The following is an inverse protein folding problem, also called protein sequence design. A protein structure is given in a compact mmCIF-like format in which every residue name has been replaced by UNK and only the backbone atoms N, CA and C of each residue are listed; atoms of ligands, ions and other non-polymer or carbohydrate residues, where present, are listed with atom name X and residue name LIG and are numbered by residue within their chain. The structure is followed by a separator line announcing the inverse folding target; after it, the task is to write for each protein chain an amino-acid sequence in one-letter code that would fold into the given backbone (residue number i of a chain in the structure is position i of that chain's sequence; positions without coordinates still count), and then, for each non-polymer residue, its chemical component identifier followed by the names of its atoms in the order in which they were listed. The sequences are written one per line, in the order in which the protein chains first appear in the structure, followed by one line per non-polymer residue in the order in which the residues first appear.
data_IF_545854142228
#
_entry.id   IF_545854142228
#
_cell.length_a   1.000
_cell.length_b   1.000
_cell.length_c   1.000
_cell.angle_alpha   90.00
_cell.angle_beta   90.00
_cell.angle_gamma   90.00
#
_symmetry.space_group_name_H-M   'P 1'
#
loop_
_entity.id
_entity.type
_entity.pdbx_description
1 polymer ?
#
# COMPACT_ATOMS: atom_id res chain seq x y z
N UNK A 1 -11.90 27.10 -12.28
CA UNK A 1 -11.73 25.78 -11.34
C UNK A 1 -11.88 26.57 -10.02
N UNK A 2 -12.69 26.10 -9.11
CA UNK A 2 -12.82 26.58 -8.01
C UNK A 2 -12.08 25.72 -6.87
N UNK A 3 -10.65 26.78 -6.07
CA UNK A 3 -9.89 26.39 -5.42
C UNK A 3 -10.58 25.88 -3.92
N UNK A 4 -11.12 25.34 -3.84
CA UNK A 4 -12.16 25.28 -2.20
C UNK A 4 -10.55 25.09 -1.27
N UNK A 5 -10.95 26.38 -0.65
CA UNK A 5 -10.64 26.94 0.90
C UNK A 5 -10.81 25.37 1.85
N UNK A 6 -9.85 24.34 1.66
CA UNK A 6 -9.49 23.77 2.63
C UNK A 6 -9.51 24.53 3.89
N UNK A 7 -10.22 24.30 5.03
CA UNK A 7 -10.40 24.65 6.42
C UNK A 7 -8.69 23.61 6.75
N UNK A 8 -8.07 24.88 7.32
CA UNK A 8 -6.74 23.81 8.01
C UNK A 8 -7.46 23.50 9.56
N UNK A 9 -7.62 22.14 9.48
CA UNK A 9 -8.15 21.76 10.85
C UNK A 9 -6.83 21.86 11.89
N UNK A 10 -7.36 23.03 12.76
CA UNK A 10 -6.68 23.13 14.01
C UNK A 10 -6.70 22.13 14.90
N UNK A 11 -5.20 21.35 15.20
CA UNK A 11 -5.33 20.17 15.90
C UNK A 11 -5.72 20.58 17.79
N UNK A 12 -6.96 19.92 17.79
CA UNK A 12 -7.38 20.56 19.56
C UNK A 12 -5.97 20.28 20.71
N UNK A 13 -5.45 19.52 20.17
CA UNK A 13 -4.19 19.83 21.28
C UNK A 13 -3.56 21.04 21.61
N UNK A 14 -3.66 21.86 20.76
CA UNK A 14 -2.61 23.21 21.10
C UNK A 14 -3.91 23.60 22.38
N UNK A 15 -4.99 23.64 22.42
CA UNK A 15 -6.08 24.14 23.31
C UNK A 15 -5.75 24.69 24.45
N UNK A 16 -5.47 25.77 24.91
CA UNK A 16 -4.75 26.59 25.82
C UNK A 16 -2.92 26.58 26.58
N UNK A 17 -2.75 26.37 25.15
CA UNK A 17 -0.72 26.66 25.58
C UNK A 17 -0.39 28.19 24.95
N UNK A 18 0.69 28.01 25.94
CA UNK A 18 1.43 29.65 25.57
C UNK A 18 2.54 29.23 24.67
N UNK A 19 2.83 30.17 23.71
CA UNK A 19 3.77 29.92 22.74
C UNK A 19 4.87 29.59 23.50
N UNK A 20 5.93 28.86 22.89
CA UNK A 20 6.90 28.65 23.33
C UNK A 20 8.61 30.04 23.15
N UNK A 21 7.97 30.93 22.04
CA UNK A 21 9.11 31.68 22.12
C UNK A 21 9.45 32.38 23.47
N UNK A 22 10.95 32.63 23.66
CA UNK A 22 10.85 33.69 24.81
C UNK A 22 10.55 35.43 25.06
N UNK A 23 10.21 35.51 26.23
CA UNK A 23 9.51 36.54 25.88
C UNK A 23 7.71 37.26 25.40
N UNK A 24 7.74 35.94 25.47
CA UNK A 24 5.83 35.49 24.57
C UNK A 24 4.57 35.07 25.21
N UNK A 25 4.01 35.84 25.91
CA UNK A 25 2.66 35.22 26.04
C UNK A 25 1.32 34.92 25.89
N UNK A 26 1.53 35.35 23.91
CA UNK A 26 0.31 34.85 23.53
C UNK A 26 -0.21 33.59 23.34
N UNK A 27 -0.93 33.20 22.86
CA UNK A 27 -1.37 31.41 22.43
C UNK A 27 -0.83 30.57 21.63
N UNK A 28 -0.19 29.46 22.03
CA UNK A 28 0.47 28.70 20.80
C UNK A 28 -0.29 27.79 20.33
N UNK A 29 -0.93 28.47 18.85
CA UNK A 29 -1.90 27.88 18.52
C UNK A 29 -1.28 26.88 17.33
N UNK A 30 -0.28 27.12 16.52
CA UNK A 30 0.88 26.50 15.54
C UNK A 30 1.91 25.56 16.04
N UNK A 31 1.76 24.72 15.37
CA UNK A 31 2.92 23.25 15.86
C UNK A 31 4.00 23.90 14.70
N UNK A 32 5.21 23.82 15.16
CA UNK A 32 6.08 23.61 14.18
C UNK A 32 7.50 22.58 14.98
N UNK A 33 8.31 21.75 14.05
CA UNK A 33 8.79 21.13 14.17
C UNK A 33 10.11 21.15 14.89
N UNK A 34 10.42 20.64 16.18
CA UNK A 34 11.97 20.63 16.41
C UNK A 34 13.17 20.62 15.81
N UNK A 35 13.20 19.18 15.31
CA UNK A 35 14.15 18.60 14.36
C UNK A 35 13.71 18.19 12.88
N UNK A 36 14.33 18.17 12.14
CA UNK A 36 13.92 17.59 10.59
C UNK A 36 13.77 15.62 10.90
N UNK A 37 14.59 15.21 12.08
CA UNK A 37 15.19 13.79 12.05
C UNK A 37 13.72 13.38 13.43
N UNK A 38 13.11 13.88 14.33
CA UNK A 38 12.86 13.64 15.62
C UNK A 38 10.93 14.17 15.01
N UNK A 39 10.45 13.13 14.03
CA UNK A 39 8.76 13.24 13.90
C UNK A 39 8.00 13.51 15.07
N UNK A 40 8.37 13.16 16.07
CA UNK A 40 7.26 13.66 16.84
C UNK A 40 7.57 14.39 17.69
N UNK A 41 8.73 15.51 18.17
CA UNK A 41 8.88 16.70 18.64
C UNK A 41 7.96 18.02 18.04
N UNK A 42 7.63 18.82 18.85
CA UNK A 42 6.98 20.24 18.31
C UNK A 42 7.19 21.12 19.23
N UNK A 43 7.10 22.37 18.85
CA UNK A 43 7.49 23.96 19.08
C UNK A 43 6.10 24.92 18.85
N UNK A 44 5.12 24.87 20.32
CA UNK A 44 3.75 25.32 20.00
C UNK A 44 3.89 26.92 20.25
N UNK A 45 3.47 27.93 18.86
CA UNK A 45 3.71 29.05 18.64
C UNK A 45 2.24 29.91 18.26
N UNK A 46 2.87 31.08 18.32
CA UNK A 46 1.63 32.46 18.01
C UNK A 46 2.26 32.47 16.35
N UNK A 47 1.18 33.05 15.54
CA UNK A 47 1.19 33.42 14.01
C UNK A 47 2.63 34.46 13.99
N UNK A 48 3.12 35.08 14.82
CA UNK A 48 3.82 35.62 14.68
C UNK A 48 5.54 35.30 14.70
N UNK A 49 5.60 34.01 15.59
CA UNK A 49 6.74 33.11 15.90
C UNK A 49 6.83 31.85 14.99
N UNK A 50 5.78 31.31 14.84
CA UNK A 50 5.70 30.57 13.89
C UNK A 50 6.34 30.76 12.04
N UNK A 51 5.66 31.99 11.77
CA UNK A 51 6.14 32.69 10.63
C UNK A 51 8.08 32.75 10.98
N UNK A 52 8.58 33.74 11.95
CA UNK A 52 9.60 34.06 11.97
C UNK A 52 10.38 32.42 12.03
N UNK A 53 10.17 31.62 12.86
CA UNK A 53 10.48 30.35 12.96
C UNK A 53 11.11 29.27 11.85
N UNK A 54 9.57 29.43 10.98
CA UNK A 54 9.63 29.00 9.36
C UNK A 54 10.65 29.86 8.45
N UNK A 55 10.92 31.08 8.80
CA UNK A 55 11.71 32.11 7.83
C UNK A 55 13.27 31.47 7.92
N UNK A 56 13.52 31.03 9.41
CA UNK A 56 15.13 30.44 9.95
C UNK A 56 14.98 29.01 9.62
N UNK A 57 14.05 28.05 9.55
CA UNK A 57 14.05 26.61 8.59
C UNK A 57 14.53 26.14 7.71
N UNK A 58 15.69 25.21 7.92
CA UNK A 58 16.27 24.81 6.79
C UNK A 58 16.41 23.19 7.28
N UNK A 59 16.04 22.38 6.73
CA UNK A 59 15.53 20.98 6.78
C UNK A 59 17.14 20.35 6.77
N UNK A 60 18.44 20.98 5.87
CA UNK A 60 19.68 20.08 5.07
C UNK A 60 20.84 21.04 5.98
N UNK A 61 20.21 21.82 7.15
CA UNK A 61 21.08 22.89 8.03
C UNK A 61 22.42 21.81 8.24
N UNK A 62 22.01 20.78 8.73
CA UNK A 62 23.05 19.85 9.33
C UNK A 62 23.79 18.12 7.98
N UNK A 63 22.91 18.24 7.05
CA UNK A 63 23.48 17.19 6.10
C UNK A 63 24.85 17.90 5.27
N UNK A 64 25.18 16.85 4.95
CA UNK A 64 26.79 17.16 3.69
C UNK A 64 26.11 16.84 2.51
N UNK A 65 27.10 17.26 1.76
CA UNK A 65 26.45 17.66 0.15
C UNK A 65 26.31 16.11 -0.38
N UNK A 66 26.69 15.36 -0.26
CA UNK A 66 26.62 13.68 -0.66
C UNK A 66 25.60 13.30 -0.14
N UNK A 67 24.93 13.48 1.55
CA UNK A 67 23.73 13.38 1.21
C UNK A 67 22.53 14.16 1.18
N UNK A 68 22.83 15.40 0.68
CA UNK A 68 21.39 16.18 -0.16
C UNK A 68 21.36 15.67 -1.45
N UNK A 69 22.13 15.63 -1.75
CA UNK A 69 22.25 14.65 -3.59
C UNK A 69 21.72 13.03 -3.18
N UNK A 70 21.70 12.21 -2.08
CA UNK A 70 20.50 11.24 -1.96
C UNK A 70 19.75 11.83 -1.80
N UNK A 71 18.99 12.35 -0.95
CA UNK A 71 17.50 12.92 -0.97
C UNK A 71 17.15 13.76 -1.94
N UNK A 72 17.73 13.94 -2.68
CA UNK A 72 17.22 14.61 -4.07
C UNK A 72 17.17 13.36 -4.82
N UNK A 73 18.22 12.37 -5.26
CA UNK A 73 17.36 11.05 -5.61
C UNK A 73 16.48 10.38 -4.64
N UNK A 74 16.52 10.43 -3.99
CA UNK A 74 15.03 9.67 -3.36
C UNK A 74 13.88 10.73 -3.60
N UNK A 75 13.87 11.67 -3.34
CA UNK A 75 12.58 12.55 -4.14
C UNK A 75 12.35 12.57 -5.17
N UNK A 76 12.99 12.15 -6.12
CA UNK A 76 12.76 12.01 -7.38
C UNK A 76 12.13 10.50 -7.53
N UNK A 77 12.70 9.37 -7.17
CA UNK A 77 11.46 8.50 -6.82
C UNK A 77 10.27 8.56 -5.74
N UNK A 78 9.86 9.57 -5.69
CA UNK A 78 9.01 9.68 -4.35
C UNK A 78 9.38 8.74 -3.02
N UNK A 79 10.88 8.37 -2.73
CA UNK A 79 11.14 7.87 -1.44
C UNK A 79 10.69 6.37 -1.66
N UNK A 80 10.00 6.20 -2.74
CA UNK A 80 9.83 4.78 -3.05
C UNK A 80 11.35 3.57 -3.69
N UNK A 81 11.29 2.58 -3.05
CA UNK A 81 12.24 2.01 -3.64
C UNK A 81 12.41 1.32 -4.85
N UNK A 82 13.11 1.80 -5.41
CA UNK A 82 13.41 1.53 -7.27
C UNK A 82 14.31 -0.04 -7.55
N UNK A 83 14.25 -0.79 -7.99
CA UNK A 83 15.17 -2.17 -7.98
C UNK A 83 15.61 -1.55 -9.65
N UNK A 84 16.64 -2.14 -9.95
CA UNK A 84 17.12 -2.25 -11.33
C UNK A 84 16.68 -3.43 -11.64
N UNK A 85 16.11 -2.98 -12.92
CA UNK A 85 15.77 -3.39 -13.92
C UNK A 85 16.91 -4.79 -14.03
N UNK A 86 16.34 -6.43 -13.65
CA UNK A 86 17.44 -7.74 -13.81
C UNK A 86 17.99 -7.21 -12.52
N UNK A 87 18.15 -6.80 -11.46
CA UNK A 87 18.61 -7.25 -10.28
C UNK A 87 18.03 -8.28 -9.49
N UNK A 88 16.88 -8.48 -10.10
CA UNK A 88 16.53 -10.12 -9.26
C UNK A 88 16.60 -11.09 -10.34
N UNK A 89 17.38 -11.09 -11.09
CA UNK A 89 18.22 -12.18 -11.93
C UNK A 89 18.31 -13.00 -11.46
N UNK A 90 19.23 -12.86 -10.42
CA UNK A 90 19.77 -13.82 -9.21
C UNK A 90 19.02 -14.57 -8.44
N UNK A 91 18.11 -13.82 -7.52
CA UNK A 91 16.78 -14.33 -6.53
C UNK A 91 15.86 -15.22 -7.39
N UNK A 92 15.54 -14.89 -8.33
CA UNK A 92 14.70 -15.63 -9.54
C UNK A 92 14.82 -17.16 -10.05
N UNK A 93 16.46 -16.73 -10.68
CA UNK A 93 16.97 -18.82 -10.52
C UNK A 93 17.06 -19.21 -9.41
N UNK A 94 17.36 -18.67 -7.93
CA UNK A 94 17.34 -19.95 -6.79
C UNK A 94 15.77 -20.14 -6.60
N UNK A 95 14.30 -18.78 -7.04
CA UNK A 95 12.69 -18.92 -7.18
C UNK A 95 12.83 -19.72 -8.24
N UNK A 96 12.91 -19.93 -9.44
CA UNK A 96 12.95 -20.62 -10.62
C UNK A 96 13.49 -22.07 -11.37
N UNK A 97 13.70 -22.66 -9.98
CA UNK A 97 14.15 -23.94 -9.99
C UNK A 97 12.79 -25.06 -10.29
N UNK A 98 11.68 -24.38 -10.13
CA UNK A 98 10.45 -24.41 -10.23
C UNK A 98 9.32 -23.38 -10.47
N UNK A 99 9.21 -22.88 -11.65
CA UNK A 99 8.22 -22.19 -11.61
C UNK A 99 6.83 -23.38 -11.91
N UNK A 100 6.15 -23.21 -11.44
CA UNK A 100 4.94 -23.83 -11.37
C UNK A 100 4.39 -22.66 -12.57
N UNK A 101 4.78 -22.63 -14.13
CA UNK A 101 4.03 -21.95 -14.83
C UNK A 101 2.81 -22.16 -14.99
N UNK A 102 2.20 -21.74 -14.76
CA UNK A 102 0.23 -22.12 -15.13
C UNK A 102 -0.22 -21.94 -16.76
N UNK A 103 0.77 -22.66 -17.52
CA UNK A 103 0.24 -22.52 -19.00
C UNK A 103 -1.54 -22.85 -19.35
N UNK A 104 -1.95 -21.87 -19.02
CA UNK A 104 -3.53 -21.27 -19.32
C UNK A 104 -4.38 -22.01 -20.53
N UNK A 105 -3.07 -22.26 -21.95
CA UNK A 105 -3.31 -22.80 -23.14
C UNK A 105 -2.50 -24.41 -23.34
N UNK A 106 -1.86 -24.91 -22.44
CA UNK A 106 -1.80 -26.20 -22.26
C UNK A 106 -0.79 -26.66 -23.41
N UNK A 107 0.13 -25.69 -24.38
CA UNK A 107 1.27 -25.92 -25.31
C UNK A 107 2.39 -26.27 -24.77
N UNK A 108 2.17 -26.21 -23.42
CA UNK A 108 3.98 -26.51 -23.06
C UNK A 108 3.63 -28.34 -22.33
N UNK A 109 2.44 -28.58 -21.96
CA UNK A 109 2.11 -30.12 -21.48
C UNK A 109 2.43 -31.37 -22.65
N UNK A 110 3.68 -31.49 -22.50
CA UNK A 110 4.02 -32.97 -23.32
C UNK A 110 4.01 -34.18 -22.40
N UNK A 111 3.30 -34.49 -22.47
CA UNK A 111 2.83 -36.46 -21.82
C UNK A 111 3.36 -36.24 -20.46
N UNK A 112 2.50 -36.43 -19.63
CA UNK A 112 2.05 -36.85 -18.64
C UNK A 112 0.69 -37.44 -18.53
N UNK A 113 1.04 -39.32 -17.94
CA UNK A 113 0.06 -40.08 -18.24
C UNK A 113 -0.94 -39.81 -17.13
N UNK A 114 -2.30 -39.78 -17.97
CA UNK A 114 -3.56 -39.46 -16.76
C UNK A 114 -4.00 -39.71 -15.17
N UNK A 115 -4.04 -39.31 -14.79
CA UNK A 115 -4.30 -39.27 -13.62
C UNK A 115 -5.87 -38.68 -13.64
N UNK A 116 -6.81 -39.63 -13.50
CA UNK A 116 -8.82 -39.03 -13.46
C UNK A 116 -8.76 -37.95 -12.76
N UNK A 117 -7.96 -37.31 -12.21
CA UNK A 117 -8.61 -36.40 -11.34
C UNK A 117 -8.53 -35.29 -12.35
N UNK A 118 -9.55 -34.57 -13.05
CA UNK A 118 -9.76 -33.68 -13.98
C UNK A 118 -9.08 -32.37 -13.85
N UNK A 119 -8.05 -31.63 -14.64
CA UNK A 119 -6.98 -31.03 -13.93
C UNK A 119 -8.02 -29.46 -13.87
N UNK A 120 -8.81 -29.25 -13.94
CA UNK A 120 -10.06 -28.43 -14.06
C UNK A 120 -10.67 -28.39 -12.19
N UNK A 121 -10.66 -29.07 -11.38
CA UNK A 121 -11.04 -29.17 -9.97
C UNK A 121 -10.13 -28.31 -9.31
N UNK A 122 -8.63 -28.58 -10.07
CA UNK A 122 -7.95 -28.39 -8.89
C UNK A 122 -7.47 -27.09 -9.21
N UNK A 123 -7.97 -25.85 -10.17
CA UNK A 123 -7.84 -24.54 -10.67
C UNK A 123 -8.51 -23.75 -9.71
N UNK A 124 -9.36 -24.48 -8.89
CA UNK A 124 -10.56 -23.39 -7.80
C UNK A 124 -10.23 -24.16 -6.25
N UNK A 125 -10.25 -22.35 -5.84
CA UNK A 125 -9.74 -22.25 -4.42
C UNK A 125 -10.50 -23.25 -3.43
N UNK A 126 -10.65 -23.39 -2.34
CA UNK A 126 -10.73 -24.78 -1.36
C UNK A 126 -12.09 -24.44 -1.22
N UNK A 127 -12.70 -22.94 -0.77
CA UNK A 127 -13.98 -22.82 -0.72
C UNK A 127 -14.80 -22.93 -2.00
N UNK A 128 -14.42 -22.62 -2.86
CA UNK A 128 -15.25 -22.89 -4.37
C UNK A 128 -15.16 -24.39 -4.56
N UNK A 129 -14.30 -25.30 -4.05
CA UNK A 129 -14.38 -26.90 -4.54
C UNK A 129 -15.62 -27.32 -3.33
N UNK A 130 -15.68 -27.04 -2.15
CA UNK A 130 -16.69 -27.11 -0.87
C UNK A 130 -18.00 -26.81 -1.60
N UNK A 131 -18.20 -25.75 -1.90
CA UNK A 131 -19.30 -25.11 -2.68
C UNK A 131 -20.04 -26.19 -3.90
N UNK A 132 -18.61 -26.64 -5.03
CA UNK A 132 -19.28 -27.96 -5.89
C UNK A 132 -19.67 -28.79 -5.33
N UNK A 133 -19.27 -29.83 -4.38
CA UNK A 133 -19.34 -30.42 -3.79
C UNK A 133 -20.46 -30.42 -3.10
N UNK A 134 -21.66 -29.47 -2.36
CA UNK A 134 -22.91 -29.06 -1.74
C UNK A 134 -23.86 -28.77 -2.66
N UNK A 135 -23.39 -28.32 -4.19
CA UNK A 135 -24.38 -28.16 -5.42
C UNK A 135 -24.34 -29.37 -6.29
N UNK A 136 -23.63 -30.72 -5.60
CA UNK A 136 -23.73 -31.76 -6.46
C UNK A 136 -23.08 -31.45 -7.78
N UNK A 137 -22.01 -30.34 -8.13
CA UNK A 137 -21.84 -29.89 -9.70
C UNK A 137 -20.46 -30.48 -9.53
N UNK A 138 -20.10 -30.91 -10.90
CA UNK A 138 -18.90 -31.15 -11.11
C UNK A 138 -18.05 -30.34 -12.40
N UNK A 139 -16.96 -29.40 -11.98
CA UNK A 139 -16.47 -28.73 -13.09
C UNK A 139 -15.81 -29.18 -14.22
N UNK A 140 -15.71 -29.17 -15.30
CA UNK A 140 -16.29 -27.74 -16.21
C UNK A 140 -17.83 -27.30 -15.77
N UNK A 141 -18.04 -26.54 -15.16
CA UNK A 141 -19.62 -25.65 -15.37
C UNK A 141 -19.67 -24.31 -15.92
N UNK A 142 -21.09 -24.35 -16.51
CA UNK A 142 -21.36 -22.63 -17.03
C UNK A 142 -22.16 -22.14 -16.00
N UNK A 143 -22.63 -20.76 -16.06
CA UNK A 143 -23.06 -20.11 -15.34
C UNK A 143 -24.67 -20.32 -15.47
N UNK A 144 -25.15 -20.81 -16.34
CA UNK A 144 -26.33 -21.09 -16.34
C UNK A 144 -26.40 -22.44 -16.03
N UNK A 145 -25.83 -23.57 -16.32
CA UNK A 145 -26.01 -25.02 -15.51
C UNK A 145 -25.95 -24.47 -13.59
N UNK A 146 -24.74 -23.40 -13.15
CA UNK A 146 -25.30 -23.37 -11.96
C UNK A 146 -26.80 -22.77 -11.06
N UNK A 147 -27.18 -21.87 -11.84
CA UNK A 147 -28.33 -21.18 -12.26
C UNK A 147 -29.50 -22.13 -12.25
N UNK A 148 -29.96 -23.20 -13.07
CA UNK A 148 -30.33 -24.23 -13.14
C UNK A 148 -30.50 -25.26 -11.72
N UNK A 149 -29.13 -25.54 -10.94
CA UNK A 149 -28.70 -25.94 -9.98
C UNK A 149 -29.22 -25.53 -8.87
N UNK A 150 -28.69 -24.19 -8.66
CA UNK A 150 -29.53 -23.42 -7.57
C UNK A 150 -30.91 -23.85 -7.65
N UNK A 151 -31.51 -23.18 -8.70
CA UNK A 151 -33.59 -23.27 -8.61
C UNK A 151 -33.84 -24.77 -8.61
N UNK A 152 -33.43 -25.71 -8.65
CA UNK A 152 -33.26 -26.84 -8.13
C UNK A 152 -33.57 -27.16 -6.85
N UNK A 153 -32.40 -26.94 -6.23
CA UNK A 153 -32.40 -26.83 -5.08
C UNK A 153 -33.29 -26.05 -4.07
N UNK A 154 -33.28 -24.57 -4.63
CA UNK A 154 -34.36 -23.93 -3.70
C UNK A 154 -35.22 -24.32 -3.69
N UNK A 155 -35.89 -25.08 -4.88
CA UNK A 155 -37.46 -25.76 -5.00
C UNK A 155 -37.53 -27.01 -4.30
N UNK A 156 -36.23 -27.61 -3.89
CA UNK A 156 -37.00 -28.95 -3.24
C UNK A 156 -36.99 -28.62 -1.42
N UNK A 157 -36.21 -27.37 -1.14
CA UNK A 157 -36.53 -26.81 0.47
C UNK A 157 -38.09 -26.64 0.23
#
# INVERSE_FOLDING_TARGET
MKWKNKRIEIDDEASGRICDHPDCIKLGEYRAPKSPSRLGDFYWFCLEHVRAYNLKWNYYRDMQEPEIEAEIRNDTVWRRPTWPMGSNVRAARNRSQQPNFDDSFGIFREHRPESNASPEYTKYDAESRRSFNVMEIRPPTTLTQLKSRYKELVKKL
#
